data_IF_493700171618
#
_entry.id   IF_493700171618
#
_cell.length_a   1.000
_cell.length_b   1.000
_cell.length_c   1.000
_cell.angle_alpha   90.00
_cell.angle_beta   90.00
_cell.angle_gamma   90.00
#
_symmetry.space_group_name_H-M   'P 1'
#
loop_
_entity.id
_entity.type
_entity.pdbx_description
1 polymer ?
#
# COMPACT_ATOMS: atom_id res chain seq x y z
N UNK A 1 -36.81 -30.53 45.46
CA UNK A 1 -35.51 -29.92 44.38
C UNK A 1 -35.70 -28.47 44.43
N UNK A 2 -35.30 -27.78 45.16
CA UNK A 2 -35.23 -26.15 45.17
C UNK A 2 -34.11 -25.58 43.86
N UNK A 3 -34.53 -24.71 43.04
CA UNK A 3 -33.81 -24.36 42.09
C UNK A 3 -33.20 -23.66 42.45
N UNK A 4 -31.66 -23.68 42.13
CA UNK A 4 -30.65 -22.87 42.94
C UNK A 4 -31.15 -21.38 41.54
N UNK A 5 -31.00 -20.25 42.45
CA UNK A 5 -31.41 -19.03 42.59
C UNK A 5 -30.16 -18.58 41.32
N UNK A 6 -30.09 -18.82 39.89
CA UNK A 6 -29.48 -18.20 39.20
C UNK A 6 -28.81 -16.31 39.60
N UNK A 7 -27.58 -16.20 39.98
CA UNK A 7 -27.38 -14.75 40.74
C UNK A 7 -27.98 -13.91 39.59
N UNK A 8 -27.76 -12.97 40.09
CA UNK A 8 -28.57 -11.64 39.97
C UNK A 8 -27.51 -11.44 38.57
N UNK A 9 -28.11 -11.20 37.17
CA UNK A 9 -27.25 -10.85 35.97
C UNK A 9 -26.52 -9.46 36.08
N UNK A 10 -25.67 -9.29 36.29
CA UNK A 10 -24.78 -7.59 36.24
C UNK A 10 -25.55 -7.09 34.73
N UNK A 11 -26.22 -5.80 35.47
CA UNK A 11 -26.89 -5.22 34.49
C UNK A 11 -25.85 -4.39 33.42
N UNK A 12 -24.86 -4.83 32.74
CA UNK A 12 -23.81 -4.57 32.09
C UNK A 12 -24.30 -2.64 31.07
N UNK A 13 -25.37 -2.99 30.83
CA UNK A 13 -25.92 -1.76 29.53
C UNK A 13 -26.89 -0.63 30.06
N UNK A 14 -27.05 -1.47 31.47
CA UNK A 14 -27.66 -0.07 32.19
C UNK A 14 -26.98 0.65 33.47
N UNK A 15 -25.64 0.56 33.39
CA UNK A 15 -24.29 1.61 33.42
C UNK A 15 -24.52 2.82 33.21
N UNK A 16 -24.14 4.06 33.91
CA UNK A 16 -24.35 5.43 33.62
C UNK A 16 -23.07 4.85 32.39
N UNK A 17 -22.75 6.51 31.77
CA UNK A 17 -21.82 6.22 30.58
C UNK A 17 -20.29 6.63 30.73
N UNK A 18 -20.37 6.68 31.73
CA UNK A 18 -18.88 6.90 33.07
C UNK A 18 -18.07 5.15 33.38
N UNK A 19 -18.97 4.82 33.84
CA UNK A 19 -18.73 3.39 34.18
C UNK A 19 -18.82 2.19 33.09
N UNK A 20 -19.83 2.54 32.09
CA UNK A 20 -19.48 1.55 30.98
C UNK A 20 -18.28 1.89 29.76
N UNK A 21 -17.85 3.29 29.78
CA UNK A 21 -16.80 3.58 28.82
C UNK A 21 -15.67 2.79 29.93
N UNK A 22 -15.42 3.04 31.08
CA UNK A 22 -14.43 2.29 31.80
C UNK A 22 -14.51 0.94 31.33
N UNK A 23 -15.37 0.19 31.35
CA UNK A 23 -15.30 -1.39 31.44
C UNK A 23 -14.92 -1.44 29.96
N UNK A 24 -15.75 -0.93 28.54
CA UNK A 24 -15.04 -1.20 27.71
C UNK A 24 -13.84 -0.86 27.02
N UNK A 25 -13.19 0.16 27.82
CA UNK A 25 -11.85 0.96 27.82
C UNK A 25 -10.73 -0.71 28.08
N UNK A 26 -11.00 -1.43 29.80
CA UNK A 26 -10.20 -2.33 29.57
C UNK A 26 -10.56 -4.04 28.80
N UNK A 27 -11.36 -3.76 27.82
CA UNK A 27 -11.90 -4.85 26.89
C UNK A 27 -10.63 -4.38 25.77
N UNK A 28 -10.73 -6.02 25.41
CA UNK A 28 -9.68 -6.06 24.27
C UNK A 28 -10.34 -6.26 23.00
N UNK A 29 -9.72 -5.47 21.61
CA UNK A 29 -10.64 -5.90 20.22
C UNK A 29 -11.79 -7.14 20.42
N UNK A 30 -10.97 -8.17 20.63
CA UNK A 30 -12.21 -9.38 20.15
C UNK A 30 -13.21 -9.31 21.24
N UNK A 31 -12.88 -9.24 22.52
CA UNK A 31 -13.98 -8.85 23.35
C UNK A 31 -15.10 -7.98 22.97
N UNK A 32 -14.22 -6.84 22.50
CA UNK A 32 -15.28 -5.56 21.89
C UNK A 32 -16.07 -6.17 20.90
N UNK A 33 -15.67 -6.76 20.15
CA UNK A 33 -16.34 -7.20 18.85
C UNK A 33 -17.60 -8.33 18.83
N UNK A 34 -17.26 -8.93 19.85
CA UNK A 34 -17.88 -10.38 20.29
C UNK A 34 -19.28 -9.80 21.19
N UNK A 35 -19.09 -8.54 21.57
CA UNK A 35 -20.27 -7.56 22.68
C UNK A 35 -20.87 -7.17 21.44
N UNK A 36 -19.96 -6.91 20.79
CA UNK A 36 -21.01 -6.06 19.76
C UNK A 36 -21.85 -5.97 18.56
N UNK A 37 -21.68 -7.78 18.55
CA UNK A 37 -22.55 -8.45 17.63
C UNK A 37 -23.54 -9.14 18.65
N UNK A 38 -24.15 -9.05 19.82
CA UNK A 38 -24.91 -8.99 20.85
C UNK A 38 -26.65 -8.73 20.13
N UNK A 39 -26.04 -7.04 20.27
CA UNK A 39 -27.41 -6.80 20.22
C UNK A 39 -27.06 -5.36 19.35
N UNK A 40 -28.25 -4.68 18.98
CA UNK A 40 -27.44 -3.17 18.53
C UNK A 40 -27.32 -1.79 19.65
N UNK A 41 -28.16 -2.45 20.92
CA UNK A 41 -27.75 -1.70 21.84
C UNK A 41 -26.26 -1.68 22.13
N UNK A 42 -25.76 -3.11 22.48
CA UNK A 42 -23.67 -3.71 23.07
C UNK A 42 -23.71 -3.02 21.70
N UNK A 43 -23.17 -3.31 20.67
CA UNK A 43 -22.85 -2.73 19.48
C UNK A 43 -22.88 -0.98 20.03
N UNK A 44 -23.80 0.18 20.06
CA UNK A 44 -24.31 1.10 20.52
C UNK A 44 -23.07 1.77 21.46
N UNK A 45 -22.97 0.70 22.54
CA UNK A 45 -22.16 1.01 23.41
C UNK A 45 -20.87 0.75 23.23
N UNK A 46 -20.32 -0.40 21.84
CA UNK A 46 -18.81 -0.17 21.99
C UNK A 46 -18.87 0.98 20.66
N UNK A 47 -19.35 1.30 19.82
CA UNK A 47 -19.36 2.21 19.25
C UNK A 47 -19.03 3.36 19.69
N UNK A 48 -19.71 4.46 20.88
CA UNK A 48 -19.95 5.41 21.45
C UNK A 48 -18.59 5.79 22.02
N UNK A 49 -17.74 4.72 22.58
CA UNK A 49 -16.58 4.75 23.87
C UNK A 49 -15.28 4.21 22.50
N UNK A 50 -15.34 3.67 21.33
CA UNK A 50 -14.11 3.88 20.55
C UNK A 50 -13.48 4.14 20.48
N UNK A 51 -11.80 4.27 20.61
CA UNK A 51 -11.06 5.15 20.66
C UNK A 51 -10.36 5.26 19.05
N UNK A 52 -10.83 6.13 18.38
CA UNK A 52 -10.49 6.17 16.85
C UNK A 52 -8.83 6.12 16.66
N UNK A 53 -8.06 7.12 17.15
CA UNK A 53 -7.36 7.69 16.94
C UNK A 53 -5.73 6.76 17.03
N UNK A 54 -5.79 5.47 17.73
CA UNK A 54 -4.97 4.77 17.78
C UNK A 54 -5.17 3.27 16.57
N UNK A 55 -6.42 3.27 16.16
CA UNK A 55 -6.64 1.94 15.47
C UNK A 55 -6.31 1.89 13.63
N UNK A 56 -5.83 0.58 13.44
CA UNK A 56 -5.50 1.13 12.28
C UNK A 56 -5.93 -0.19 11.79
N UNK A 57 -6.71 0.09 10.29
CA UNK A 57 -7.15 -1.35 10.16
C UNK A 57 -6.38 -1.82 8.58
N UNK A 58 -6.21 -2.96 8.25
CA UNK A 58 -5.58 -3.63 7.39
C UNK A 58 -6.16 -4.47 6.41
N UNK A 59 -6.50 -4.59 5.04
CA UNK A 59 -6.96 -6.10 4.42
C UNK A 59 -6.15 -6.51 3.89
N UNK A 60 -6.76 -7.74 3.87
CA UNK A 60 -5.76 -8.76 2.46
C UNK A 60 -7.04 -9.36 2.30
N UNK A 61 -7.27 -9.12 0.62
CA UNK A 61 -7.90 -9.78 -0.68
C UNK A 61 -6.61 -10.78 -1.11
N UNK A 62 -6.71 -12.11 -0.65
CA UNK A 62 -5.99 -13.23 -1.32
C UNK A 62 -6.80 -14.67 -0.86
N UNK A 63 -6.46 -15.50 -1.22
CA UNK A 63 -6.90 -17.06 -0.78
C UNK A 63 -7.42 -17.41 0.64
N UNK A 64 -6.62 -16.34 1.65
CA UNK A 64 -6.74 -16.23 2.93
C UNK A 64 -7.06 -14.72 3.41
N UNK A 65 -8.80 -14.74 3.14
CA UNK A 65 -8.47 -13.24 3.10
C UNK A 65 -8.48 -13.13 4.44
N UNK A 66 -8.73 -11.66 5.33
CA UNK A 66 -8.00 -11.41 6.39
C UNK A 66 -8.30 -9.90 6.84
N UNK A 67 -8.75 -9.51 7.74
CA UNK A 67 -8.44 -8.16 8.36
C UNK A 67 -7.76 -7.93 9.82
N UNK A 68 -6.59 -7.16 9.78
CA UNK A 68 -5.97 -6.72 10.72
C UNK A 68 -6.29 -5.81 11.21
N UNK A 69 -6.24 -5.77 12.69
CA UNK A 69 -6.40 -4.41 13.51
C UNK A 69 -5.47 -4.37 13.99
N UNK A 70 -5.10 -3.44 14.44
CA UNK A 70 -3.61 -2.91 15.18
C UNK A 70 -4.52 -1.34 16.08
N UNK A 71 -4.06 -2.12 17.27
CA UNK A 71 -3.98 -0.80 18.41
C UNK A 71 -2.75 -0.95 19.22
N UNK A 72 -2.34 0.07 19.61
CA UNK A 72 -0.74 0.49 19.96
C UNK A 72 0.05 -0.34 19.14
N UNK A 73 0.72 -1.29 20.18
CA UNK A 73 1.86 -2.67 19.55
C UNK A 73 1.08 -3.94 19.38
N UNK A 74 -0.48 -3.91 19.82
CA UNK A 74 -0.93 -5.21 19.51
C UNK A 74 -1.95 -5.07 18.12
N UNK A 75 -1.43 -6.86 17.59
CA UNK A 75 -2.00 -6.92 16.42
C UNK A 75 -3.42 -7.92 16.72
N UNK A 76 -4.68 -7.39 15.68
CA UNK A 76 -5.65 -8.60 16.16
C UNK A 76 -5.91 -8.98 14.56
N UNK A 77 -5.60 -10.32 14.56
CA UNK A 77 -6.49 -10.92 13.21
C UNK A 77 -7.56 -11.63 12.76
N UNK A 78 -8.52 -10.86 12.31
CA UNK A 78 -9.71 -11.04 11.95
C UNK A 78 -9.20 -12.21 10.58
N UNK A 79 -9.39 -13.35 11.13
CA UNK A 79 -9.28 -14.06 9.50
C UNK A 79 -10.62 -15.16 9.34
N UNK A 80 -11.16 -15.46 8.34
CA UNK A 80 -12.08 -16.09 7.78
C UNK A 80 -12.86 -17.02 8.68
N UNK A 81 -12.09 -18.08 8.63
CA UNK A 81 -12.19 -19.10 9.91
C UNK A 81 -12.97 -18.27 11.42
N UNK A 82 -12.88 -17.10 11.60
CA UNK A 82 -12.92 -16.70 12.90
C UNK A 82 -14.14 -15.72 12.13
N UNK A 83 -14.47 -15.09 11.38
CA UNK A 83 -15.46 -14.37 10.92
C UNK A 83 -16.79 -15.31 10.27
N UNK A 84 -16.98 -16.59 9.88
CA UNK A 84 -17.55 -17.43 9.22
C UNK A 84 -18.81 -17.70 10.25
N UNK A 85 -18.51 -18.49 11.69
CA UNK A 85 -19.28 -18.96 11.93
C UNK A 85 -20.19 -17.47 12.51
N UNK A 86 -19.89 -16.29 12.86
CA UNK A 86 -20.73 -15.51 13.24
C UNK A 86 -21.47 -14.19 12.29
N UNK A 87 -21.74 -14.94 10.93
CA UNK A 87 -22.15 -14.21 9.39
C UNK A 87 -23.39 -14.41 10.10
N UNK A 88 -24.36 -15.09 10.80
CA UNK A 88 -25.71 -15.05 11.44
C UNK A 88 -25.97 -13.94 12.07
N UNK A 89 -24.94 -13.55 12.62
CA UNK A 89 -25.02 -12.04 13.52
C UNK A 89 -24.86 -10.81 12.56
N UNK A 90 -24.08 -11.14 11.48
CA UNK A 90 -24.22 -9.62 10.81
C UNK A 90 -25.24 -9.76 9.90
N UNK A 91 -26.08 -11.17 9.35
CA UNK A 91 -26.95 -10.85 8.42
C UNK A 91 -28.25 -10.38 9.06
N UNK A 92 -28.15 -10.45 9.90
CA UNK A 92 -29.51 -9.79 11.08
C UNK A 92 -29.40 -8.47 10.81
N UNK A 93 -28.23 -7.34 10.55
CA UNK A 93 -27.57 -6.55 10.73
C UNK A 93 -27.70 -5.96 9.31
N UNK A 94 -27.19 -6.21 8.54
CA UNK A 94 -27.67 -5.80 7.03
C UNK A 94 -27.57 -7.11 6.31
N UNK A 95 -29.11 -7.61 5.52
CA UNK A 95 -29.08 -8.62 4.86
C UNK A 95 -28.27 -8.91 3.62
N UNK A 96 -27.81 -9.69 3.37
CA UNK A 96 -27.10 -10.11 2.53
C UNK A 96 -27.58 -11.39 1.55
N UNK A 97 -27.66 -11.40 0.65
CA UNK A 97 -27.68 -12.76 -0.55
C UNK A 97 -26.30 -13.75 -0.49
N UNK A 98 -26.19 -15.11 -0.19
CA UNK A 98 -25.21 -15.82 -0.68
C UNK A 98 -25.30 -15.90 -2.16
N UNK A 99 -24.17 -15.42 -2.44
CA UNK A 99 -23.60 -14.59 -3.52
C UNK A 99 -22.93 -16.38 -4.72
N UNK A 100 -22.33 -17.09 -3.96
CA UNK A 100 -21.79 -18.41 -4.09
C UNK A 100 -21.73 -19.62 -2.82
N UNK A 101 -21.66 -20.90 -3.34
CA UNK A 101 -20.97 -22.14 -2.22
C UNK A 101 -19.37 -21.67 -2.16
N UNK A 102 -18.68 -20.72 -2.99
CA UNK A 102 -17.51 -20.46 -2.72
C UNK A 102 -17.36 -19.05 -1.85
N UNK A 103 -17.57 -19.19 -0.29
CA UNK A 103 -17.69 -18.05 0.69
C UNK A 103 -16.18 -17.74 0.55
N UNK A 104 -15.07 -18.20 0.32
CA UNK A 104 -14.19 -17.70 0.55
C UNK A 104 -13.99 -16.64 -0.85
N UNK A 105 -14.31 -16.59 -1.43
CA UNK A 105 -14.80 -15.21 -2.41
C UNK A 105 -15.29 -14.53 -2.36
N UNK A 106 -16.31 -14.30 -1.59
CA UNK A 106 -17.27 -13.67 -1.81
C UNK A 106 -16.74 -12.42 -1.42
N UNK A 107 -16.84 -11.53 -2.24
CA UNK A 107 -16.16 -10.08 -1.91
C UNK A 107 -17.45 -9.23 -1.19
N UNK A 108 -18.18 -8.88 -1.69
CA UNK A 108 -19.52 -8.33 -0.49
C UNK A 108 -19.38 -8.54 0.30
N UNK A 109 -19.72 -10.06 0.88
CA UNK A 109 -18.91 -10.20 2.06
C UNK A 109 -18.08 -9.12 2.64
N UNK A 110 -16.60 -9.93 2.37
CA UNK A 110 -15.66 -9.22 2.96
C UNK A 110 -15.78 -8.01 3.20
N UNK A 111 -16.22 -7.16 2.40
CA UNK A 111 -16.52 -5.49 2.27
C UNK A 111 -17.67 -5.20 3.68
N UNK A 112 -18.70 -6.22 4.00
CA UNK A 112 -19.62 -5.98 4.65
C UNK A 112 -18.64 -6.44 6.52
N UNK A 113 -17.85 -7.21 5.82
CA UNK A 113 -17.23 -7.48 7.41
C UNK A 113 -16.23 -6.31 7.99
N UNK A 114 -15.58 -5.97 6.34
CA UNK A 114 -14.61 -4.45 7.02
C UNK A 114 -15.41 -3.49 7.29
N UNK A 115 -16.82 -2.91 6.59
CA UNK A 115 -17.07 -2.24 6.69
C UNK A 115 -17.78 -2.21 8.53
N UNK A 116 -18.46 -3.51 8.98
CA UNK A 116 -18.71 -3.17 9.88
C UNK A 116 -17.94 -3.20 11.40
N UNK A 117 -16.66 -3.57 11.21
CA UNK A 117 -15.31 -3.62 12.10
C UNK A 117 -14.95 -2.04 12.11
N UNK A 118 -14.25 -1.25 10.85
CA UNK A 118 -14.56 -0.01 10.92
C UNK A 118 -15.51 0.56 11.26
N UNK A 119 -16.48 0.35 11.55
CA UNK A 119 -17.58 1.16 11.88
C UNK A 119 -17.54 1.15 13.55
N UNK A 120 -17.37 -0.40 14.12
CA UNK A 120 -17.43 -0.10 15.68
C UNK A 120 -16.27 -0.07 16.22
N UNK A 121 -14.74 0.51 15.28
CA UNK A 121 -13.59 0.87 16.07
C UNK A 121 -13.93 2.35 15.49
N UNK A 122 -14.49 2.62 14.67
CA UNK A 122 -14.06 3.86 13.90
C UNK A 122 -12.92 4.79 13.44
N UNK A 123 -12.44 3.79 12.32
CA UNK A 123 -11.62 3.86 12.09
C UNK A 123 -11.36 3.91 10.34
N UNK A 124 -10.73 4.33 9.92
CA UNK A 124 -9.89 3.71 8.47
C UNK A 124 -9.65 3.02 7.60
N UNK A 125 -9.51 1.94 6.71
CA UNK A 125 -8.76 1.34 6.21
C UNK A 125 -6.98 2.00 5.53
N UNK A 126 -6.59 1.45 6.14
CA UNK A 126 -4.85 2.00 6.32
C UNK A 126 -4.21 1.72 5.37
N UNK A 127 -4.15 0.48 4.96
CA UNK A 127 -3.49 -0.52 4.51
C UNK A 127 -4.31 -1.89 3.42
N UNK A 128 -3.82 -1.95 2.40
CA UNK A 128 -4.71 -2.90 1.70
C UNK A 128 -3.55 -3.85 0.60
N UNK A 129 -3.69 -5.02 0.89
CA UNK A 129 -3.19 -6.16 -0.21
C UNK A 129 -4.33 -6.69 -0.87
N UNK A 130 -4.04 -6.51 -2.03
CA UNK A 130 -4.92 -7.14 -3.50
C UNK A 130 -3.42 -8.25 -4.48
N UNK A 131 -4.45 -9.42 -4.30
CA UNK A 131 -4.08 -10.43 -5.23
C UNK A 131 -4.50 -10.59 -6.33
N UNK A 132 -3.86 -10.02 -7.51
CA UNK A 132 -4.35 -9.77 -8.47
C UNK A 132 -5.16 -11.49 -9.03
N UNK A 133 -4.51 -12.45 -8.88
CA UNK A 133 -5.25 -13.87 -9.36
C UNK A 133 -6.89 -13.52 -8.65
N UNK A 134 -6.76 -13.29 -7.24
CA UNK A 134 -8.43 -13.06 -6.54
C UNK A 134 -9.54 -12.26 -7.08
N UNK A 135 -8.99 -10.82 -7.64
CA UNK A 135 -9.23 -9.57 -7.52
C UNK A 135 -9.54 -9.63 -9.14
N UNK A 136 -8.95 -10.20 -9.92
CA UNK A 136 -9.76 -10.31 -11.16
C UNK A 136 -10.74 -10.16 -11.67
N UNK A 137 -11.06 -9.09 -12.10
CA UNK A 137 -12.64 -8.48 -12.30
C UNK A 137 -13.00 -7.44 -11.47
N UNK A 138 -12.39 -7.33 -10.50
CA UNK A 138 -13.02 -6.71 -9.13
C UNK A 138 -12.54 -5.25 -8.67
N UNK A 139 -11.37 -5.24 -9.27
CA UNK A 139 -10.81 -3.78 -9.23
C UNK A 139 -11.49 -2.33 -9.31
N UNK A 140 -12.54 -2.50 -9.98
CA UNK A 140 -13.47 -1.39 -10.21
C UNK A 140 -14.58 -1.33 -9.10
N UNK A 141 -14.83 -2.31 -8.53
CA UNK A 141 -15.88 -2.56 -7.65
C UNK A 141 -15.08 -2.34 -6.41
N UNK A 142 -13.96 -3.06 -6.10
CA UNK A 142 -12.98 -2.32 -5.00
C UNK A 142 -12.76 -1.22 -4.67
N UNK A 143 -12.67 -0.09 -5.85
CA UNK A 143 -12.38 1.17 -5.86
C UNK A 143 -13.46 1.97 -5.29
N UNK A 144 -14.45 1.92 -5.57
CA UNK A 144 -16.03 2.44 -5.81
C UNK A 144 -16.34 1.99 -4.75
N UNK A 145 -16.41 0.88 -4.14
CA UNK A 145 -16.51 0.60 -2.76
C UNK A 145 -15.71 1.53 -1.68
N UNK A 146 -13.91 1.54 -1.66
CA UNK A 146 -12.84 1.94 -1.07
C UNK A 146 -13.53 3.59 -0.94
N UNK A 147 -13.39 4.30 -1.71
CA UNK A 147 -13.98 5.44 -2.05
C UNK A 147 -14.71 6.04 -1.28
N UNK A 148 -16.10 5.58 -1.49
CA UNK A 148 -17.11 5.69 -0.76
C UNK A 148 -17.00 6.23 0.51
N UNK A 149 -15.91 5.03 0.99
CA UNK A 149 -15.81 4.88 2.94
C UNK A 149 -14.94 6.33 3.20
N UNK A 150 -14.11 6.49 2.19
CA UNK A 150 -12.92 7.05 2.77
C UNK A 150 -11.97 8.32 1.96
N UNK A 151 -11.30 9.32 2.06
CA UNK A 151 -10.82 9.82 0.76
C UNK A 151 -9.69 9.53 0.46
N UNK A 152 -8.90 8.91 1.26
CA UNK A 152 -7.61 8.29 0.88
C UNK A 152 -6.81 6.99 1.86
N UNK A 153 -6.18 6.51 0.86
CA UNK A 153 -5.26 5.21 1.62
C UNK A 153 -3.94 5.54 1.20
N UNK A 154 -3.46 4.97 2.95
CA UNK A 154 -1.96 5.06 2.93
C UNK A 154 -1.08 4.01 2.13
N UNK A 155 -1.55 3.02 1.79
CA UNK A 155 -0.58 2.26 1.60
C UNK A 155 -1.38 1.24 0.81
N UNK A 156 -1.00 0.46 -0.38
CA UNK A 156 -1.76 -0.18 -1.14
C UNK A 156 -0.67 -1.35 -2.17
N UNK A 157 -0.89 -2.30 -1.92
CA UNK A 157 0.18 -3.48 -1.99
C UNK A 157 -0.62 -4.02 -3.26
N UNK A 158 -0.62 -4.79 -4.47
CA UNK A 158 -0.78 -5.69 -5.79
C UNK A 158 0.24 -6.48 -6.20
N UNK A 159 -0.37 -7.41 -5.43
CA UNK A 159 0.70 -8.49 -6.26
C UNK A 159 0.01 -9.97 -7.26
N UNK A 160 0.87 -10.52 -8.16
CA UNK A 160 0.41 -11.60 -8.72
C UNK A 160 -0.20 -11.33 -9.95
N UNK A 161 -1.07 -12.21 -11.20
CA UNK A 161 -1.22 -11.56 -12.09
C UNK A 161 -1.93 -10.42 -12.29
N UNK A 162 -1.87 -9.70 -12.73
CA UNK A 162 -2.29 -8.57 -13.57
C UNK A 162 -2.64 -8.52 -14.49
N UNK A 163 -4.24 -8.79 -15.32
CA UNK A 163 -4.48 -9.52 -16.24
C UNK A 163 -5.08 -7.94 -17.28
N UNK A 164 -5.76 -7.12 -16.34
CA UNK A 164 -5.83 -6.25 -17.40
C UNK A 164 -5.71 -4.56 -16.51
N UNK A 165 -4.51 -3.83 -17.23
CA UNK A 165 -4.02 -2.79 -17.07
C UNK A 165 -5.23 -1.89 -16.43
N UNK A 166 -5.86 -1.50 -17.02
CA UNK A 166 -7.40 -0.43 -17.44
C UNK A 166 -7.83 -1.05 -15.93
N UNK A 167 -8.02 -2.00 -15.80
CA UNK A 167 -8.48 -1.81 -14.03
C UNK A 167 -7.65 -1.86 -12.99
N UNK A 168 -6.47 -1.56 -13.13
CA UNK A 168 -5.06 -1.38 -12.39
C UNK A 168 -5.86 0.47 -12.57
N UNK A 169 -5.39 0.79 -13.99
CA UNK A 169 -5.51 2.25 -14.01
C UNK A 169 -6.65 2.68 -13.17
N UNK A 170 -7.95 2.32 -13.72
CA UNK A 170 -9.32 3.02 -12.88
C UNK A 170 -9.65 2.78 -10.96
N UNK A 171 -8.40 1.86 -11.06
CA UNK A 171 -8.54 1.63 -9.32
C UNK A 171 -7.87 2.93 -9.08
N UNK A 172 -6.52 3.22 -9.67
CA UNK A 172 -5.76 3.98 -9.11
C UNK A 172 -5.83 5.25 -9.55
N UNK A 173 -6.75 5.46 -10.38
CA UNK A 173 -7.55 6.81 -10.31
C UNK A 173 -8.66 7.17 -9.41
N UNK A 174 -9.30 6.17 -8.81
CA UNK A 174 -9.75 6.47 -7.86
C UNK A 174 -9.34 6.44 -6.04
N UNK A 175 -8.60 5.17 -6.33
CA UNK A 175 -8.09 5.21 -4.75
C UNK A 175 -7.01 6.19 -4.66
N UNK A 176 -7.22 7.19 -4.06
CA UNK A 176 -5.66 8.16 -3.74
C UNK A 176 -4.92 7.65 -2.82
N UNK A 177 -3.57 6.98 -2.93
CA UNK A 177 -2.88 6.77 -2.28
C UNK A 177 -1.55 7.57 -2.35
N UNK A 178 -1.55 7.55 -0.63
CA UNK A 178 -0.69 8.94 -0.41
C UNK A 178 0.76 8.92 0.26
N UNK A 179 0.70 7.06 0.75
CA UNK A 179 2.27 6.94 1.32
C UNK A 179 3.71 6.38 0.02
N UNK A 180 2.48 4.99 0.43
CA UNK A 180 3.41 3.91 -0.37
C UNK A 180 2.26 3.14 -1.08
N UNK A 181 2.76 2.72 -2.60
CA UNK A 181 2.09 1.87 -3.86
C UNK A 181 3.06 0.54 -4.28
N UNK A 182 3.14 -0.53 -4.03
CA UNK A 182 3.87 -1.85 -4.69
C UNK A 182 2.72 -2.28 -5.69
N UNK A 183 3.35 -2.75 -6.99
CA UNK A 183 2.88 -3.17 -7.83
C UNK A 183 3.77 -4.49 -8.44
N UNK A 184 4.14 -5.66 -7.70
CA UNK A 184 4.50 -6.54 -8.28
C UNK A 184 4.04 -7.48 -9.46
N UNK A 185 4.13 -7.36 -10.75
CA UNK A 185 3.68 -8.02 -11.85
C UNK A 185 4.17 -9.40 -12.13
N UNK A 186 3.46 -10.48 -11.59
CA UNK A 186 4.34 -11.63 -11.41
C UNK A 186 3.61 -12.93 -13.32
N UNK A 187 3.43 -11.88 -14.16
CA UNK A 187 3.06 -12.62 -15.61
C UNK A 187 4.08 -11.54 -16.45
N UNK A 188 4.69 -13.01 -17.43
CA UNK A 188 5.34 -12.44 -19.01
C UNK A 188 4.81 -12.17 -19.72
N UNK A 189 3.30 -12.10 -19.86
CA UNK A 189 2.34 -11.29 -20.89
C UNK A 189 2.50 -9.87 -21.04
N UNK A 190 3.10 -9.55 -22.38
CA UNK A 190 2.53 -8.36 -22.60
C UNK A 190 1.31 -7.32 -22.20
N UNK A 191 0.67 -6.47 -21.44
CA UNK A 191 -0.31 -5.79 -21.13
C UNK A 191 -0.05 -4.37 -21.74
N UNK A 192 -1.18 -3.66 -21.95
CA UNK A 192 -1.01 -2.51 -22.63
C UNK A 192 -0.55 -1.41 -21.16
N UNK A 193 0.32 -0.20 -21.27
CA UNK A 193 0.87 0.62 -20.50
C UNK A 193 -0.09 0.89 -19.36
N UNK A 194 0.22 1.35 -17.88
CA UNK A 194 -1.12 2.68 -17.14
C UNK A 194 -0.31 3.88 -17.50
N UNK A 195 -1.57 4.54 -17.36
CA UNK A 195 -1.19 6.07 -17.45
C UNK A 195 -2.21 6.49 -16.66
N UNK A 196 -0.78 6.72 -15.47
CA UNK A 196 -1.72 7.36 -13.97
C UNK A 196 -0.51 7.94 -13.41
N UNK A 197 -1.25 9.15 -13.26
CA UNK A 197 -0.40 10.10 -12.68
C UNK A 197 -0.03 9.78 -10.66
N UNK A 198 1.09 9.13 -10.47
CA UNK A 198 1.47 9.02 -8.94
C UNK A 198 1.94 10.46 -8.00
N UNK A 199 1.34 10.57 -7.11
CA UNK A 199 1.45 11.20 -5.98
C UNK A 199 1.36 10.94 -4.76
N UNK A 200 2.58 10.77 -4.16
CA UNK A 200 2.67 9.32 -3.09
C UNK A 200 4.00 9.41 -2.61
N UNK A 201 4.65 9.52 -1.55
CA UNK A 201 6.08 9.18 -1.25
C UNK A 201 6.74 8.21 -1.67
N UNK A 202 5.91 6.56 -1.63
CA UNK A 202 7.08 5.87 -2.58
C UNK A 202 6.34 4.83 -3.14
N UNK A 203 6.60 4.93 -4.31
CA UNK A 203 6.72 4.27 -5.98
C UNK A 203 6.90 2.81 -5.98
N UNK A 204 6.85 1.69 -5.97
CA UNK A 204 7.09 0.57 -6.16
C UNK A 204 6.51 0.02 -7.26
N UNK A 205 7.31 -0.42 -8.86
CA UNK A 205 6.63 -1.12 -9.65
C UNK A 205 7.99 -2.88 -10.57
N UNK A 206 7.50 -3.93 -10.20
CA UNK A 206 7.93 -4.92 -10.83
C UNK A 206 7.52 -5.92 -11.65
N UNK A 207 8.50 -6.77 -12.34
CA UNK A 207 7.70 -7.26 -14.02
C UNK A 207 8.77 -8.37 -13.37
N UNK A 208 8.39 -9.44 -14.09
CA UNK A 208 9.27 -11.01 -14.38
C UNK A 208 9.63 -10.45 -15.13
N UNK A 209 9.70 -9.49 -16.50
CA UNK A 209 9.95 -9.46 -17.73
C UNK A 209 10.27 -8.00 -18.19
N UNK A 210 11.15 -8.06 -18.90
CA UNK A 210 11.27 -6.37 -19.21
C UNK A 210 9.90 -5.72 -19.67
N UNK A 211 9.72 -4.31 -19.25
CA UNK A 211 8.37 -4.16 -19.54
C UNK A 211 8.48 -2.37 -20.16
N UNK A 212 7.06 -2.24 -20.73
CA UNK A 212 7.07 -0.79 -21.21
C UNK A 212 6.06 -0.14 -20.37
N UNK A 213 5.59 -0.86 -19.34
CA UNK A 213 3.78 -0.65 -18.37
C UNK A 213 3.84 0.73 -18.23
N UNK A 214 5.27 1.33 -18.09
CA UNK A 214 5.23 2.49 -17.65
C UNK A 214 5.93 3.70 -18.79
N UNK A 215 5.15 4.64 -19.08
CA UNK A 215 6.33 5.66 -20.07
C UNK A 215 7.43 6.53 -19.21
N UNK A 216 8.41 7.44 -19.47
CA UNK A 216 9.82 7.91 -19.18
C UNK A 216 8.53 9.55 -18.48
N UNK A 217 7.41 9.41 -19.63
CA UNK A 217 6.51 10.99 -19.41
C UNK A 217 5.80 10.31 -17.91
N UNK A 218 5.14 9.43 -17.30
CA UNK A 218 4.60 9.18 -15.90
C UNK A 218 5.35 9.25 -15.28
N UNK A 219 6.90 9.14 -15.19
CA UNK A 219 8.12 9.00 -14.22
C UNK A 219 8.01 10.77 -13.83
N UNK A 220 8.14 11.54 -15.18
CA UNK A 220 8.68 13.31 -15.19
C UNK A 220 7.40 13.70 -14.37
N UNK A 221 6.11 13.27 -14.79
CA UNK A 221 5.04 13.99 -14.11
C UNK A 221 4.54 13.58 -12.95
N UNK A 222 5.32 12.58 -12.29
CA UNK A 222 5.40 12.15 -11.13
C UNK A 222 5.38 13.13 -9.51
N UNK A 223 4.59 13.22 -9.00
CA UNK A 223 5.39 13.46 -7.37
C UNK A 223 5.78 12.39 -6.36
N UNK A 224 6.65 11.86 -6.09
CA UNK A 224 7.18 10.67 -5.47
C UNK A 224 8.86 11.46 -4.81
N UNK A 225 8.54 10.85 -3.43
CA UNK A 225 10.25 10.78 -2.21
C UNK A 225 10.64 9.62 -3.46
N UNK A 226 10.22 8.57 -3.84
CA UNK A 226 10.80 7.68 -3.88
C UNK A 226 10.49 6.79 -5.27
N UNK A 227 11.00 6.52 -5.86
CA UNK A 227 10.81 5.88 -7.47
C UNK A 227 11.75 4.48 -7.82
N UNK A 228 11.08 3.01 -7.34
CA UNK A 228 12.03 1.79 -7.45
C UNK A 228 11.12 0.80 -8.39
N UNK A 229 11.91 0.92 -9.46
CA UNK A 229 11.36 0.09 -10.74
C UNK A 229 12.43 -1.11 -10.87
N UNK A 230 11.46 -2.03 -10.92
CA UNK A 230 11.70 -3.12 -11.60
C UNK A 230 12.90 -3.07 -13.13
N UNK A 231 12.49 -4.55 -14.04
CA UNK A 231 13.06 -4.46 -15.30
C UNK A 231 12.13 -3.74 -16.18
N UNK A 232 12.63 -2.02 -16.71
CA UNK A 232 12.26 -1.56 -17.48
C UNK A 232 12.55 -1.29 -18.53
N UNK A 233 11.79 -0.84 -19.73
CA UNK A 233 13.18 -0.97 -21.04
C UNK A 233 13.03 0.22 -21.51
N UNK A 234 13.40 1.29 -20.75
CA UNK A 234 14.07 2.62 -20.72
C UNK A 234 15.39 2.48 -21.54
N UNK A 235 15.97 3.45 -22.26
CA UNK A 235 16.80 3.33 -22.57
C UNK A 235 18.13 4.85 -22.38
N UNK A 236 19.01 4.95 -23.06
CA UNK A 236 20.12 5.95 -22.55
C UNK A 236 19.44 7.21 -22.73
N UNK A 237 18.29 7.54 -23.42
CA UNK A 237 18.11 8.38 -23.95
C UNK A 237 16.64 9.06 -23.18
N UNK A 238 15.87 7.40 -22.31
CA UNK A 238 14.78 8.56 -21.48
C UNK A 238 15.59 8.50 -20.14
N UNK A 239 16.69 8.18 -19.82
CA UNK A 239 17.04 8.68 -18.77
C UNK A 239 18.31 9.95 -18.38
N UNK A 240 18.88 10.32 -19.61
CA UNK A 240 19.08 11.50 -20.45
C UNK A 240 18.14 12.50 -19.85
N UNK A 241 16.75 12.20 -20.95
CA UNK A 241 15.66 13.67 -20.71
C UNK A 241 15.36 13.24 -18.96
N UNK A 242 15.26 12.40 -18.05
CA UNK A 242 15.17 12.68 -16.95
C UNK A 242 16.23 13.00 -16.15
N UNK A 243 17.28 12.92 -16.74
CA UNK A 243 18.06 13.90 -15.01
C UNK A 243 17.93 14.81 -16.49
N UNK A 244 18.12 15.20 -17.13
CA UNK A 244 17.88 16.97 -17.70
C UNK A 244 16.66 17.53 -16.89
N UNK A 245 15.62 17.07 -17.19
CA UNK A 245 14.26 17.61 -16.37
C UNK A 245 14.69 17.57 -15.03
N UNK A 246 15.60 16.68 -14.37
CA UNK A 246 15.48 16.76 -12.90
C UNK A 246 16.90 18.22 -12.74
N UNK A 247 17.55 18.41 -13.63
CA UNK A 247 18.35 19.32 -13.18
C UNK A 247 17.49 20.77 -13.65
N UNK A 248 16.87 20.62 -14.67
CA UNK A 248 16.00 22.00 -14.72
C UNK A 248 14.60 22.00 -13.82
N UNK A 249 14.84 21.15 -12.70
CA UNK A 249 13.64 21.31 -11.40
C UNK A 249 12.84 20.39 -11.49
N UNK A 250 12.19 19.46 -12.28
CA UNK A 250 11.28 18.82 -12.10
C UNK A 250 11.47 17.67 -11.27
N UNK A 251 10.31 17.06 -10.52
CA UNK A 251 10.00 16.40 -9.40
C UNK A 251 11.37 16.74 -7.86
N UNK A 252 10.73 17.75 -7.78
CA UNK A 252 11.40 18.38 -6.20
C UNK A 252 11.41 17.63 -5.22
N UNK A 253 10.29 16.89 -4.92
CA UNK A 253 10.82 15.47 -3.71
C UNK A 253 11.18 14.82 -3.63
N UNK A 254 11.89 14.33 -4.99
CA UNK A 254 12.52 13.25 -5.11
C UNK A 254 13.77 12.98 -4.28
N UNK A 255 13.86 11.84 -3.84
CA UNK A 255 15.51 11.92 -2.80
C UNK A 255 16.22 10.57 -3.42
N UNK A 256 15.27 9.76 -4.24
CA UNK A 256 15.76 8.23 -4.95
C UNK A 256 14.86 8.19 -5.96
N UNK A 257 15.34 7.84 -6.95
CA UNK A 257 15.32 7.02 -8.22
C UNK A 257 15.72 5.74 -8.53
N UNK A 258 15.65 4.24 -8.47
CA UNK A 258 15.80 3.35 -8.76
C UNK A 258 15.34 2.78 -10.34
N UNK A 259 16.14 2.63 -11.29
CA UNK A 259 15.28 1.45 -12.48
C UNK A 259 16.39 0.56 -12.99
N UNK A 260 16.05 -0.72 -13.09
CA UNK A 260 16.83 -2.00 -13.98
C UNK A 260 16.32 -1.66 -15.42
N UNK A 261 17.64 -2.00 -16.00
CA UNK A 261 17.26 -1.20 -17.83
C UNK A 261 18.33 -2.44 -18.10
N UNK A 262 18.35 -2.31 -19.52
CA UNK A 262 19.54 -2.87 -20.18
C UNK A 262 21.18 -2.25 -20.13
N UNK A 263 22.01 -2.71 -20.56
CA UNK A 263 22.75 -1.89 -20.38
C UNK A 263 23.15 -0.89 -20.63
N UNK A 264 23.95 0.33 -20.35
CA UNK A 264 23.49 1.68 -20.64
C UNK A 264 24.44 2.81 -21.05
N UNK A 265 25.25 2.89 -22.01
CA UNK A 265 26.04 3.95 -22.47
C UNK A 265 26.09 5.08 -22.09
N UNK A 266 27.23 5.17 -21.20
CA UNK A 266 27.31 6.15 -20.43
C UNK A 266 27.49 8.13 -20.97
N UNK A 267 27.86 7.88 -22.25
CA UNK A 267 28.28 8.76 -23.10
C UNK A 267 27.21 9.50 -23.56
N UNK A 268 26.07 8.77 -23.60
CA UNK A 268 24.65 9.10 -24.51
C UNK A 268 23.47 9.20 -23.52
N UNK A 269 23.77 8.74 -22.02
CA UNK A 269 23.27 8.86 -20.90
C UNK A 269 23.38 10.22 -20.08
N UNK A 270 24.84 11.03 -20.14
CA UNK A 270 25.44 12.50 -19.72
C UNK A 270 25.69 13.24 -21.15
N UNK A 271 25.07 12.94 -22.50
CA UNK A 271 25.01 13.74 -23.45
C UNK A 271 24.41 15.44 -22.97
N UNK A 272 24.92 16.15 -22.68
CA UNK A 272 24.67 18.04 -22.71
C UNK A 272 24.51 18.16 -21.09
N UNK A 273 25.31 17.19 -20.28
CA UNK A 273 24.86 17.21 -18.39
C UNK A 273 26.20 17.71 -18.03
N UNK A 274 26.61 18.58 -17.51
CA UNK A 274 27.67 18.75 -16.85
C UNK A 274 27.66 17.52 -15.49
N UNK A 275 28.78 16.56 -15.52
CA UNK A 275 28.81 15.69 -14.85
C UNK A 275 30.16 15.76 -14.39
N UNK A 276 30.27 15.45 -12.88
CA UNK A 276 31.72 15.19 -11.98
C UNK A 276 32.06 13.74 -12.01
N UNK A 277 33.06 12.93 -12.31
CA UNK A 277 32.98 11.63 -11.90
C UNK A 277 33.95 11.11 -10.30
N UNK A 278 33.30 10.55 -9.75
CA UNK A 278 33.39 10.08 -8.05
C UNK A 278 34.32 8.94 -7.97
N UNK A 279 35.77 8.96 -7.64
CA UNK A 279 36.94 8.10 -7.63
C UNK A 279 35.99 6.51 -7.13
N UNK A 280 35.60 5.40 -6.73
CA UNK A 280 35.43 4.49 -6.34
C UNK A 280 35.38 4.18 -4.74
N UNK A 281 37.16 5.02 -4.55
CA UNK A 281 37.37 4.88 -3.59
C UNK A 281 36.74 5.67 -2.08
N UNK A 282 35.89 6.77 -2.85
CA UNK A 282 35.36 7.46 -1.90
C UNK A 282 33.56 6.92 -1.42
N UNK A 283 33.51 6.83 -0.43
CA UNK A 283 32.19 6.46 0.49
C UNK A 283 31.39 7.27 0.88
N UNK A 284 30.08 6.96 0.08
CA UNK A 284 29.27 8.55 0.68
C UNK A 284 27.79 7.42 1.68
N UNK A 285 27.03 7.88 2.82
CA UNK A 285 26.37 7.03 3.18
C UNK A 285 25.07 7.91 2.89
N UNK A 286 24.03 7.49 1.88
CA UNK A 286 22.77 7.95 2.03
C UNK A 286 21.87 7.62 2.67
N UNK A 287 21.03 8.25 3.62
CA UNK A 287 19.59 8.05 4.19
C UNK A 287 18.70 9.23 4.22
N UNK A 288 17.61 8.25 3.61
CA UNK A 288 16.14 8.62 3.23
C UNK A 288 15.07 8.44 4.68
N UNK A 289 15.25 9.51 5.79
CA UNK A 289 14.67 9.75 7.07
C UNK A 289 13.23 9.81 6.87
N UNK A 290 13.00 10.24 5.64
CA UNK A 290 11.30 10.47 5.09
C UNK A 290 10.19 9.51 5.08
N UNK A 291 11.21 8.49 4.47
CA UNK A 291 10.42 7.04 4.05
C UNK A 291 10.99 5.77 5.33
N UNK A 292 12.07 6.75 6.54
CA UNK A 292 12.39 5.30 7.50
C UNK A 292 13.28 4.41 6.93
N UNK A 293 13.50 4.47 5.19
CA UNK A 293 14.71 3.60 4.72
C UNK A 293 15.96 3.15 5.36
N UNK A 294 16.44 2.07 5.07
CA UNK A 294 18.12 1.44 5.43
C UNK A 294 18.94 2.48 4.93
N UNK A 295 20.04 2.66 5.29
CA UNK A 295 21.07 3.48 5.34
C UNK A 295 21.84 2.81 4.10
N UNK A 296 22.12 3.29 2.97
CA UNK A 296 22.71 2.73 1.94
C UNK A 296 23.98 3.56 1.49
N UNK A 297 25.26 2.52 1.55
CA UNK A 297 26.44 2.96 1.71
C UNK A 297 26.66 3.30 -0.30
N UNK A 298 27.10 4.31 -0.99
CA UNK A 298 27.37 4.42 -2.35
C UNK A 298 28.98 4.76 -2.35
N UNK A 299 29.66 4.10 -3.49
CA UNK A 299 31.00 3.98 -3.81
C UNK A 299 31.22 4.60 -5.58
N UNK A 300 31.52 5.70 -5.43
CA UNK A 300 31.46 6.50 -6.87
C UNK A 300 31.06 6.85 -6.95
N UNK A 301 30.76 7.13 -8.63
CA UNK A 301 29.38 7.01 -8.80
C UNK A 301 29.43 8.57 -9.99
N UNK A 302 28.61 9.63 -9.97
CA UNK A 302 28.71 11.04 -10.78
C UNK A 302 27.31 11.73 -10.42
N UNK A 303 28.54 13.10 -9.94
CA UNK A 303 27.60 13.89 -9.93
C UNK A 303 26.84 15.11 -10.46
N UNK A 304 26.02 15.22 -10.44
CA UNK A 304 25.19 16.23 -11.03
C UNK A 304 24.35 17.35 -9.90
N UNK A 305 24.40 18.54 -10.48
CA UNK A 305 23.51 19.73 -9.76
C UNK A 305 22.56 20.11 -10.39
N UNK A 306 21.52 20.35 -9.78
CA UNK A 306 20.22 21.47 -10.17
C UNK A 306 20.61 22.52 -10.46
N UNK A 307 19.41 23.18 -11.27
CA UNK A 307 19.64 24.59 -11.61
C UNK A 307 19.47 25.54 -10.10
N UNK A 308 19.09 24.63 -9.13
CA UNK A 308 18.78 25.41 -7.50
C UNK A 308 20.38 24.86 -6.32
N UNK A 309 21.15 24.13 -7.24
CA UNK A 309 22.43 23.93 -6.68
C UNK A 309 22.39 22.65 -6.29
N UNK A 310 21.01 21.76 -5.83
CA UNK A 310 21.11 20.45 -5.46
C UNK A 310 22.01 19.77 -5.52
N UNK A 311 23.11 18.65 -4.82
CA UNK A 311 23.98 17.90 -5.23
C UNK A 311 22.72 16.37 -5.35
N UNK A 312 23.03 15.85 -6.92
CA UNK A 312 22.17 14.61 -7.02
C UNK A 312 23.75 13.43 -7.51
N UNK A 313 23.67 12.50 -6.88
CA UNK A 313 24.77 11.42 -7.55
C UNK A 313 23.93 10.17 -8.36
N UNK A 314 24.56 9.51 -9.14
CA UNK A 314 24.06 8.49 -9.92
C UNK A 314 25.09 7.74 -9.94
N UNK A 315 24.42 6.33 -10.06
CA UNK A 315 25.49 5.09 -10.45
C UNK A 315 24.47 3.87 -11.41
N UNK A 316 25.36 3.36 -11.78
CA UNK A 316 25.13 2.86 -13.07
C UNK A 316 26.29 1.13 -12.89
N UNK A 317 25.53 0.25 -12.06
CA UNK A 317 25.96 -0.94 -11.04
C UNK A 317 25.57 -2.43 -11.49
N UNK A 318 26.46 -3.22 -11.77
CA UNK A 318 25.53 -4.55 -12.26
C UNK A 318 24.73 -5.79 -10.72
N UNK A 319 23.38 -5.67 -11.37
CA UNK A 319 22.89 -6.38 -10.27
C UNK A 319 22.49 -7.56 -10.64
N UNK A 320 22.93 -8.53 -9.43
CA UNK A 320 23.35 -10.07 -9.52
C UNK A 320 22.01 -11.07 -9.75
N UNK A 321 20.17 -10.07 -9.09
CA UNK A 321 19.20 -10.66 -9.22
C UNK A 321 19.06 -10.29 -10.83
N UNK A 322 19.55 -10.05 -11.24
CA UNK A 322 18.82 -9.81 -13.15
C UNK A 322 20.19 -10.31 -14.42
N UNK A 323 19.13 -10.75 -15.28
CA UNK A 323 20.07 -11.49 -16.24
C UNK A 323 21.28 -10.78 -17.26
N UNK A 324 22.03 -11.11 -17.66
CA UNK A 324 23.00 -10.61 -17.70
C UNK A 324 22.83 -9.91 -18.64
N UNK A 325 23.75 -8.93 -18.74
CA UNK A 325 23.41 -7.35 -19.82
C UNK A 325 22.40 -6.58 -19.10
N UNK A 326 21.74 -6.68 -18.30
CA UNK A 326 21.46 -5.69 -17.26
C UNK A 326 22.17 -4.94 -16.15
N UNK A 327 21.66 -3.86 -16.37
CA UNK A 327 22.28 -2.78 -15.29
C UNK A 327 20.95 -2.10 -14.00
N UNK A 328 21.53 -1.84 -12.65
CA UNK A 328 20.72 -1.01 -12.07
C UNK A 328 21.14 0.53 -12.07
N UNK A 329 20.41 1.43 -12.65
CA UNK A 329 20.36 2.64 -12.14
C UNK A 329 19.85 2.95 -11.09
N UNK A 330 20.80 4.14 -10.44
CA UNK A 330 19.82 4.40 -9.19
C UNK A 330 20.67 5.67 -9.22
N UNK A 331 19.45 6.85 -8.77
CA UNK A 331 19.92 8.44 -8.73
C UNK A 331 20.05 8.91 -6.75
N UNK A 332 20.29 9.41 -6.23
CA UNK A 332 20.21 9.83 -5.27
C UNK A 332 20.20 10.86 -4.71
N UNK A 333 19.44 12.05 -4.16
CA UNK A 333 19.72 13.46 -4.16
C UNK A 333 19.74 14.08 -2.51
N UNK A 334 20.79 13.96 -2.67
CA UNK A 334 21.75 15.19 -1.24
C UNK A 334 21.15 16.63 -0.65
N UNK A 335 20.14 15.86 0.05
CA UNK A 335 20.33 17.17 1.47
C UNK A 335 20.78 18.23 2.69
#
# INVERSE_FOLDING_TARGET
MRRERLGSRFPLLQLPMVPLKQVMRNWDLYELFDFSLISKRSRMAVKVHSMSSSIELSVTFNQHFGICVKRRETDYHFQFSMLNPRNQYLNRITPFEHESDDWYNSLNLNKLWIDYLCTIYKCDVVYIRLDGDICTGKFVSLSNWLNGRQKSLKDCIILGLVVDSKEISAFLEKCKITRYLLIDRQQSLKIEPIHCNFQMDLLEIHSVTSTDWLSIDTILTSDCIQIMLGNFKFDETDLNRFLKEWINGSNQRLKRFRVIVKDLNLEVLTSGIEVEEIPVTVERIFENKECGSKKLKLKGGYDIRNNKGMLATFLKTPNPKYPIGTVQFDMFVWE
#
